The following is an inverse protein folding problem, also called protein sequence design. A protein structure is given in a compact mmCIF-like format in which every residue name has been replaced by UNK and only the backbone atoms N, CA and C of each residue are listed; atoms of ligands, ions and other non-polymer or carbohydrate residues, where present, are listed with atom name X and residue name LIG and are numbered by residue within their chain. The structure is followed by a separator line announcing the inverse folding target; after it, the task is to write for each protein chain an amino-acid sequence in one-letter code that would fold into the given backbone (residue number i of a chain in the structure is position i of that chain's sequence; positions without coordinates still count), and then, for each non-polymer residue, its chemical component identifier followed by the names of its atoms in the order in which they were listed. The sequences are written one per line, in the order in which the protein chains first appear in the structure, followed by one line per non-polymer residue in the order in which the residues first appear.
data_IF_375450505183
#
_entry.id   IF_375450505183
#
_cell.length_a   1.000
_cell.length_b   1.000
_cell.length_c   1.000
_cell.angle_alpha   90.00
_cell.angle_beta   90.00
_cell.angle_gamma   90.00
#
_symmetry.space_group_name_H-M   'P 1'
#
loop_
_entity.id
_entity.type
_entity.pdbx_description
1 polymer ?
#
# COMPACT_ATOMS: atom_id res chain seq x y z
N UNK A 1 5.19 8.17 -23.75
CA UNK A 1 5.33 9.65 -23.34
C UNK A 1 5.77 10.06 -21.63
N UNK A 2 6.16 11.43 -21.50
CA UNK A 2 5.98 11.90 -20.30
C UNK A 2 5.10 12.87 -20.33
N UNK A 3 4.78 12.42 -19.10
CA UNK A 3 3.14 12.92 -18.74
C UNK A 3 3.20 13.84 -17.50
N UNK A 4 2.80 15.46 -17.38
CA UNK A 4 2.59 15.87 -16.80
C UNK A 4 1.19 16.92 -16.35
N UNK A 5 1.04 17.54 -15.12
CA UNK A 5 0.13 18.19 -15.18
C UNK A 5 -0.10 19.48 -15.94
N UNK A 6 0.74 19.90 -17.02
CA UNK A 6 0.66 21.54 -17.27
C UNK A 6 0.96 20.73 -19.00
N UNK A 7 1.25 20.00 -19.03
CA UNK A 7 2.31 19.17 -20.48
C UNK A 7 2.51 17.96 -20.66
N UNK A 8 2.15 17.53 -21.85
CA UNK A 8 2.75 15.80 -22.62
C UNK A 8 3.52 16.41 -23.28
N UNK A 9 4.62 15.79 -23.30
CA UNK A 9 5.76 15.31 -24.83
C UNK A 9 5.55 13.34 -25.02
N UNK A 10 5.35 13.84 -25.95
CA UNK A 10 5.31 12.43 -27.33
C UNK A 10 6.26 12.09 -27.86
N UNK A 11 6.48 11.08 -27.55
CA UNK A 11 7.91 10.93 -29.12
C UNK A 11 7.09 9.61 -29.24
N UNK A 12 6.45 9.23 -30.74
CA UNK A 12 7.05 8.75 -31.97
C UNK A 12 8.31 7.73 -32.52
N UNK A 13 8.52 6.36 -32.17
CA UNK A 13 9.57 6.08 -32.33
C UNK A 13 8.95 4.85 -33.86
N UNK A 14 9.18 5.01 -35.03
CA UNK A 14 9.43 3.47 -35.93
C UNK A 14 10.18 2.96 -36.11
N UNK A 15 9.09 1.61 -35.86
CA UNK A 15 10.02 0.29 -35.57
C UNK A 15 11.07 -0.25 -36.95
N UNK A 16 10.41 0.34 -37.63
CA UNK A 16 11.37 -0.31 -39.07
C UNK A 16 12.43 0.66 -39.11
N UNK A 17 11.91 1.98 -39.26
CA UNK A 17 13.24 2.95 -39.46
C UNK A 17 13.85 3.17 -38.79
N UNK A 18 13.36 2.98 -37.20
CA UNK A 18 14.11 3.95 -36.39
C UNK A 18 14.05 5.67 -36.20
N UNK A 19 13.14 6.29 -36.62
CA UNK A 19 12.89 7.63 -37.06
C UNK A 19 11.73 8.03 -36.47
N UNK A 20 11.99 9.21 -35.20
CA UNK A 20 11.81 9.76 -33.70
C UNK A 20 11.29 11.07 -34.20
N UNK A 21 9.55 11.07 -33.64
CA UNK A 21 9.12 12.49 -33.79
C UNK A 21 8.65 12.46 -32.68
N UNK A 22 9.15 13.79 -32.00
CA UNK A 22 8.49 14.40 -31.03
C UNK A 22 7.69 16.08 -30.99
N UNK A 23 6.56 15.15 -29.95
CA UNK A 23 5.55 17.07 -29.99
C UNK A 23 5.20 16.90 -28.57
N UNK A 24 5.07 18.53 -28.65
CA UNK A 24 4.91 18.51 -27.13
C UNK A 24 3.39 19.34 -26.86
N UNK A 25 2.70 18.59 -25.99
CA UNK A 25 1.11 19.40 -26.04
C UNK A 25 1.23 20.20 -24.87
N UNK A 26 0.11 21.28 -24.62
CA UNK A 26 0.01 21.91 -23.42
C UNK A 26 -1.20 21.15 -22.44
N UNK A 27 -0.96 21.00 -21.28
CA UNK A 27 -1.96 20.12 -20.76
C UNK A 27 -2.01 18.68 -20.80
N UNK A 28 -3.62 18.06 -21.13
CA UNK A 28 -3.49 16.54 -21.48
C UNK A 28 -4.70 17.10 -22.37
N UNK A 29 -4.55 17.54 -23.70
CA UNK A 29 -5.44 17.33 -24.50
C UNK A 29 -5.29 16.06 -25.40
N UNK A 30 -5.88 14.86 -24.74
CA UNK A 30 -6.26 13.65 -24.60
C UNK A 30 -6.42 13.21 -26.46
N UNK A 31 -7.53 13.90 -26.88
CA UNK A 31 -7.97 13.98 -28.08
C UNK A 31 -6.87 14.20 -29.02
N UNK A 32 -6.38 15.29 -29.31
CA UNK A 32 -5.12 15.85 -29.79
C UNK A 32 -4.02 15.09 -29.97
N UNK A 33 -3.61 14.10 -28.98
CA UNK A 33 -2.69 13.15 -28.57
C UNK A 33 -3.00 11.88 -29.71
N UNK A 34 -4.36 11.51 -29.44
CA UNK A 34 -4.96 10.51 -30.20
C UNK A 34 -5.10 10.78 -31.74
N UNK A 35 -5.89 12.14 -31.84
CA UNK A 35 -5.75 12.75 -33.32
C UNK A 35 -3.91 12.39 -34.00
N UNK A 36 -3.15 13.04 -33.20
CA UNK A 36 -1.48 12.89 -33.60
C UNK A 36 -1.09 11.59 -34.02
N UNK A 37 -1.62 10.80 -32.89
CA UNK A 37 -1.12 9.47 -32.75
C UNK A 37 -1.80 8.46 -34.26
N UNK A 38 -2.53 8.65 -34.44
CA UNK A 38 -3.51 8.55 -35.81
C UNK A 38 -3.05 8.95 -37.13
N UNK A 39 -1.91 10.01 -36.88
CA UNK A 39 -1.44 10.20 -38.22
C UNK A 39 -0.45 9.37 -39.12
N UNK A 40 0.04 8.52 -37.98
CA UNK A 40 1.18 7.26 -38.54
C UNK A 40 0.82 5.95 -39.08
N UNK A 41 1.37 5.79 -39.96
CA UNK A 41 0.81 4.63 -40.16
C UNK A 41 1.23 3.32 -39.66
N UNK A 42 0.33 2.23 -39.54
CA UNK A 42 0.22 1.29 -38.67
C UNK A 42 -0.22 0.94 -37.27
N UNK A 43 -0.19 0.14 -36.22
CA UNK A 43 -0.27 0.51 -35.03
C UNK A 43 0.34 0.57 -34.42
N UNK A 44 -0.48 1.93 -33.19
CA UNK A 44 0.60 2.53 -32.59
C UNK A 44 0.22 1.85 -31.23
N UNK A 45 1.53 1.67 -30.17
CA UNK A 45 0.98 1.82 -28.77
C UNK A 45 1.59 3.06 -28.20
N UNK A 46 0.81 3.65 -27.16
CA UNK A 46 1.51 4.28 -26.22
C UNK A 46 1.89 3.93 -24.93
N UNK A 47 2.93 4.46 -24.22
CA UNK A 47 3.39 4.43 -23.10
C UNK A 47 3.60 5.29 -22.15
N UNK A 48 3.37 5.26 -20.64
CA UNK A 48 4.36 6.76 -19.93
C UNK A 48 4.24 5.90 -18.26
N UNK A 49 5.11 6.92 -18.04
CA UNK A 49 5.23 5.95 -16.49
C UNK A 49 4.48 6.17 -15.45
N UNK A 50 4.43 5.50 -14.41
CA UNK A 50 3.14 5.47 -13.57
C UNK A 50 3.84 6.88 -12.43
N UNK A 51 3.15 7.72 -12.27
CA UNK A 51 3.21 8.85 -11.35
C UNK A 51 1.47 9.24 -10.79
N UNK A 52 1.56 10.76 -10.30
CA UNK A 52 0.87 11.34 -9.24
C UNK A 52 -0.50 11.42 -10.47
N UNK A 53 -0.33 11.23 -11.61
CA UNK A 53 -1.65 11.81 -12.78
C UNK A 53 -2.38 9.90 -12.82
N UNK A 54 -1.97 8.81 -12.20
CA UNK A 54 -2.45 7.41 -11.82
C UNK A 54 -2.93 7.15 -13.31
N UNK A 55 -3.90 6.79 -13.49
CA UNK A 55 -4.62 5.76 -14.62
C UNK A 55 -5.11 6.46 -15.45
N UNK A 56 -5.88 7.91 -15.21
CA UNK A 56 -6.47 8.76 -15.83
C UNK A 56 -6.42 9.02 -17.95
N UNK A 57 -4.68 9.53 -17.70
CA UNK A 57 -4.33 9.16 -19.03
C UNK A 57 -4.41 8.25 -20.31
N UNK A 58 -4.16 7.08 -19.53
CA UNK A 58 -4.23 5.44 -20.09
C UNK A 58 -5.96 4.89 -20.22
N UNK A 59 -6.71 5.39 -19.38
CA UNK A 59 -8.23 5.44 -19.77
C UNK A 59 -8.74 6.29 -20.77
N UNK A 60 -8.34 7.48 -20.78
CA UNK A 60 -8.48 8.50 -21.73
C UNK A 60 -8.24 8.79 -22.86
N UNK A 61 -7.19 7.64 -23.48
CA UNK A 61 -6.51 7.52 -24.52
C UNK A 61 -6.97 5.91 -24.94
N UNK A 62 -7.24 5.11 -23.91
CA UNK A 62 -8.16 3.63 -24.61
C UNK A 62 -9.38 4.15 -24.73
N UNK A 63 -9.98 4.84 -23.97
CA UNK A 63 -11.47 5.54 -24.65
C UNK A 63 -11.63 5.93 -25.76
N UNK A 64 -10.15 6.79 -26.82
CA UNK A 64 -10.07 6.99 -27.99
C UNK A 64 -9.57 6.27 -28.77
N UNK A 65 -9.40 5.19 -28.28
CA UNK A 65 -9.24 4.03 -29.27
C UNK A 65 -7.44 3.75 -29.42
N UNK A 66 -6.76 4.51 -28.67
CA UNK A 66 -5.62 4.56 -28.36
C UNK A 66 -4.92 2.98 -27.60
N UNK A 67 -4.19 2.08 -28.06
CA UNK A 67 -3.71 1.34 -26.80
C UNK A 67 -2.53 1.61 -25.80
N UNK A 68 -2.69 1.78 -25.00
CA UNK A 68 -2.02 2.73 -23.93
C UNK A 68 -1.55 1.26 -22.39
N UNK A 69 -0.39 1.40 -22.03
CA UNK A 69 0.27 1.05 -21.47
C UNK A 69 0.84 2.03 -20.24
N UNK A 70 0.50 1.31 -19.03
CA UNK A 70 1.34 2.30 -17.85
C UNK A 70 2.53 1.20 -17.49
N UNK A 71 4.03 2.09 -17.40
CA UNK A 71 5.26 1.74 -17.32
C UNK A 71 5.44 1.61 -16.04
N UNK A 72 5.63 0.20 -15.20
CA UNK A 72 6.32 0.84 -13.36
C UNK A 72 8.06 1.74 -13.87
N UNK A 73 8.10 2.70 -13.45
CA UNK A 73 9.21 3.92 -12.89
C UNK A 73 10.40 2.51 -12.74
N UNK A 74 10.14 2.03 -11.66
CA UNK A 74 11.34 1.02 -11.03
C UNK A 74 12.01 0.05 -11.93
N UNK A 75 11.03 0.03 -13.29
CA UNK A 75 11.54 -1.01 -14.00
C UNK A 75 12.33 -0.61 -15.92
N UNK A 76 11.90 0.34 -15.84
CA UNK A 76 12.07 1.62 -17.11
C UNK A 76 13.80 1.71 -17.20
N UNK A 77 14.15 1.19 -17.95
CA UNK A 77 16.51 1.20 -17.86
C UNK A 77 16.29 2.61 -18.42
N UNK A 78 17.73 2.67 -17.20
CA UNK A 78 17.96 4.02 -17.40
C UNK A 78 19.71 4.11 -17.50
N UNK A 79 20.15 4.56 -18.43
CA UNK A 79 21.65 4.95 -18.77
C UNK A 79 22.05 5.89 -18.02
N UNK A 80 23.68 6.01 -17.58
CA UNK A 80 24.29 6.70 -17.01
C UNK A 80 24.53 8.13 -17.57
N UNK A 81 24.11 8.41 -19.27
CA UNK A 81 23.67 9.38 -19.86
C UNK A 81 22.12 10.49 -19.32
N UNK A 82 21.30 9.25 -19.22
CA UNK A 82 20.06 9.92 -18.73
C UNK A 82 19.86 10.32 -17.38
N UNK A 83 20.52 10.35 -16.99
CA UNK A 83 20.73 10.61 -15.30
C UNK A 83 21.82 12.27 -15.37
N UNK A 84 22.56 12.46 -16.38
CA UNK A 84 23.21 13.88 -16.49
C UNK A 84 22.33 15.13 -17.34
N UNK A 85 21.07 14.81 -18.02
CA UNK A 85 20.78 15.75 -18.80
C UNK A 85 18.70 15.32 -19.21
N UNK A 86 18.34 15.39 -17.96
CA UNK A 86 17.23 15.18 -17.76
C UNK A 86 16.49 16.47 -18.23
N UNK A 87 15.29 16.22 -19.11
CA UNK A 87 14.73 16.90 -20.11
C UNK A 87 13.33 15.63 -20.50
N UNK A 88 11.91 16.75 -20.51
CA UNK A 88 10.73 15.51 -20.81
C UNK A 88 10.77 15.21 -22.48
N UNK A 89 11.40 15.49 -23.07
CA UNK A 89 11.95 15.07 -24.55
C UNK A 89 12.87 13.77 -24.56
N UNK A 90 13.44 13.67 -23.81
CA UNK A 90 14.34 12.34 -23.06
C UNK A 90 13.98 11.01 -22.80
N UNK A 91 13.04 11.73 -22.13
CA UNK A 91 12.42 11.03 -20.81
C UNK A 91 11.04 10.32 -21.94
N UNK A 92 10.54 10.90 -23.11
CA UNK A 92 9.69 10.25 -23.64
C UNK A 92 10.31 9.52 -24.83
N UNK A 93 11.64 9.87 -25.12
CA UNK A 93 12.04 9.17 -26.42
C UNK A 93 12.66 7.78 -25.90
N UNK A 94 13.36 8.10 -24.16
CA UNK A 94 13.23 6.66 -23.69
C UNK A 94 12.66 5.86 -23.10
N UNK A 95 11.11 6.23 -23.01
CA UNK A 95 10.21 5.75 -22.82
C UNK A 95 9.92 4.81 -24.77
N UNK A 96 9.54 5.24 -25.56
CA UNK A 96 9.34 4.50 -27.01
C UNK A 96 10.52 4.21 -27.37
N UNK A 97 11.84 4.31 -26.99
CA UNK A 97 12.74 2.85 -27.28
C UNK A 97 12.51 1.67 -26.33
N UNK A 98 12.27 1.73 -24.81
CA UNK A 98 11.59 0.69 -24.11
C UNK A 98 10.31 -0.04 -24.81
N UNK A 99 9.49 0.48 -25.14
CA UNK A 99 8.27 -0.05 -25.58
C UNK A 99 9.30 -0.76 -26.44
N UNK A 100 9.81 -0.72 -27.74
CA UNK A 100 10.55 -1.49 -28.40
C UNK A 100 10.97 -2.55 -27.96
N UNK A 101 12.31 -2.27 -27.42
CA UNK A 101 12.76 -3.37 -26.78
C UNK A 101 12.49 -4.17 -26.03
N UNK A 102 11.17 -4.22 -25.31
CA UNK A 102 9.89 -4.89 -24.97
C UNK A 102 10.76 -4.86 -23.45
N UNK A 103 11.35 -3.67 -22.72
CA UNK A 103 11.69 -3.78 -21.57
C UNK A 103 10.67 -3.27 -20.95
N UNK A 104 9.95 -2.62 -21.06
CA UNK A 104 8.94 -2.09 -20.35
C UNK A 104 8.02 -3.37 -19.32
N UNK A 105 7.78 -3.05 -17.86
CA UNK A 105 7.07 -3.97 -17.13
C UNK A 105 5.63 -3.14 -16.98
N UNK A 106 4.23 -3.89 -17.53
CA UNK A 106 3.33 -3.26 -17.56
C UNK A 106 2.99 -3.38 -16.00
N UNK A 107 2.02 -2.31 -15.46
CA UNK A 107 1.33 -1.65 -14.21
C UNK A 107 0.06 -2.05 -14.67
N UNK A 108 -1.10 -3.15 -13.70
CA UNK A 108 -1.85 -3.56 -13.74
C UNK A 108 -3.42 -2.00 -13.62
N UNK A 109 -3.49 -1.79 -14.49
CA UNK A 109 -4.74 -0.56 -14.22
C UNK A 109 -6.20 -0.97 -13.64
N UNK A 110 -6.58 -0.62 -12.76
CA UNK A 110 -7.61 -1.11 -11.84
C UNK A 110 -8.50 -0.26 -12.08
N UNK A 111 -9.88 -0.52 -11.98
CA UNK A 111 -10.95 -0.34 -12.21
C UNK A 111 -10.86 0.64 -11.34
N UNK A 112 -12.00 2.08 -11.86
CA UNK A 112 -12.29 2.91 -11.27
C UNK A 112 -12.84 2.88 -9.84
N UNK A 113 -13.46 1.84 -9.31
CA UNK A 113 -14.16 1.66 -8.48
C UNK A 113 -12.98 0.88 -7.17
N UNK A 114 -12.33 -0.01 -7.64
CA UNK A 114 -11.18 -0.30 -6.92
C UNK A 114 -9.99 0.96 -6.69
N UNK A 115 -9.73 1.55 -7.45
CA UNK A 115 -9.08 2.99 -7.73
C UNK A 115 -9.55 3.57 -6.19
N UNK A 116 -10.64 4.03 -6.60
CA UNK A 116 -11.76 4.46 -5.08
C UNK A 116 -11.40 4.16 -3.47
N UNK A 117 -11.57 2.70 -3.90
CA UNK A 117 -10.82 1.63 -2.46
C UNK A 117 -9.66 2.23 -2.02
N UNK A 118 -8.76 2.21 -3.00
CA UNK A 118 -7.26 2.49 -2.96
C UNK A 118 -7.00 4.02 -1.78
N UNK A 119 -7.78 5.01 -2.69
CA UNK A 119 -7.86 6.30 -2.12
C UNK A 119 -8.55 6.37 -0.47
N UNK A 120 -9.31 5.56 -0.63
CA UNK A 120 -10.17 5.49 0.90
C UNK A 120 -9.60 4.81 1.54
N UNK A 121 -8.83 3.60 1.69
CA UNK A 121 -7.73 3.04 2.37
C UNK A 121 -5.90 3.78 2.82
N UNK A 122 -5.83 4.73 1.53
CA UNK A 122 -4.75 5.27 1.94
C UNK A 122 -5.48 6.94 2.74
N UNK A 123 -6.37 7.32 2.68
CA UNK A 123 -6.81 7.95 3.57
C UNK A 123 -7.42 8.00 4.82
N UNK A 124 -8.09 6.61 5.12
CA UNK A 124 -7.63 5.51 6.57
C UNK A 124 -6.25 5.74 6.84
N UNK A 125 -4.97 5.30 6.22
CA UNK A 125 -4.22 5.18 6.79
C UNK A 125 -3.87 6.73 7.40
N UNK A 126 -3.56 7.57 6.46
CA UNK A 126 -3.36 9.33 6.42
C UNK A 126 -4.25 10.12 8.05
N UNK A 127 -4.97 9.40 8.21
CA UNK A 127 -6.06 9.82 9.30
C UNK A 127 -5.52 8.95 10.85
N UNK A 128 -4.67 8.07 10.84
CA UNK A 128 -4.38 6.89 11.92
C UNK A 128 -3.29 7.60 11.73
N UNK A 129 -2.01 7.96 10.83
CA UNK A 129 -1.44 8.87 11.58
C UNK A 129 -1.19 10.09 11.98
N UNK A 130 -1.90 10.80 11.72
CA UNK A 130 -2.27 12.01 11.71
C UNK A 130 -2.54 12.29 13.92
N UNK A 131 -3.67 11.01 13.50
CA UNK A 131 -4.33 10.59 15.31
C UNK A 131 -2.69 10.09 16.27
N UNK A 132 -2.13 9.16 15.69
CA UNK A 132 -0.92 8.69 16.13
C UNK A 132 0.36 10.40 16.63
N UNK A 133 0.28 10.65 15.44
CA UNK A 133 1.26 12.45 15.70
C UNK A 133 0.52 13.29 16.96
N UNK A 134 -0.68 13.71 16.61
CA UNK A 134 -1.40 14.15 17.74
C UNK A 134 -1.18 13.37 18.91
N UNK A 135 -1.61 12.42 19.15
CA UNK A 135 -1.30 11.77 20.73
C UNK A 135 0.14 12.07 21.33
N UNK A 136 1.41 11.62 20.36
CA UNK A 136 2.62 11.85 20.83
C UNK A 136 2.62 13.36 21.25
N UNK A 137 2.10 14.39 20.00
CA UNK A 137 2.52 15.64 20.94
C UNK A 137 2.05 15.93 22.19
N UNK A 138 0.80 15.37 22.11
CA UNK A 138 -0.12 15.56 23.77
C UNK A 138 1.46 15.01 24.88
N UNK A 139 1.65 14.09 24.47
CA UNK A 139 2.61 13.44 25.64
C UNK A 139 4.03 13.85 25.92
N UNK A 140 4.04 14.61 24.66
CA UNK A 140 5.56 15.64 24.75
C UNK A 140 5.42 16.56 25.48
N UNK A 141 4.00 17.32 25.15
CA UNK A 141 3.67 18.74 25.96
C UNK A 141 4.00 18.42 27.34
N UNK A 142 2.88 17.27 27.74
CA UNK A 142 2.77 16.81 29.45
C UNK A 142 4.32 16.09 29.71
N UNK A 143 5.39 15.83 29.23
CA UNK A 143 6.42 15.82 29.82
C UNK A 143 7.22 16.77 29.80
N UNK A 144 7.31 17.70 29.22
CA UNK A 144 8.12 19.14 29.18
C UNK A 144 7.52 19.37 30.37
N UNK A 145 6.40 19.70 30.49
CA UNK A 145 5.93 20.35 31.81
C UNK A 145 6.42 19.57 33.21
N UNK A 146 6.70 18.35 33.35
CA UNK A 146 6.62 17.48 34.42
C UNK A 146 5.29 16.80 34.72
N UNK A 147 4.44 16.42 33.57
CA UNK A 147 3.14 15.88 34.14
C UNK A 147 3.32 14.57 33.46
N UNK A 148 3.23 13.15 34.85
CA UNK A 148 3.91 12.15 33.87
C UNK A 148 2.34 11.31 34.69
N UNK A 149 1.91 10.75 33.85
CA UNK A 149 0.79 9.52 34.13
C UNK A 149 1.49 8.64 34.52
N UNK A 150 1.55 7.87 35.72
CA UNK A 150 2.08 6.87 35.91
C UNK A 150 1.39 5.49 36.86
N UNK A 151 1.97 4.86 37.18
CA UNK A 151 1.77 3.81 38.32
C UNK A 151 1.25 2.45 37.84
N UNK A 152 1.06 1.59 38.91
CA UNK A 152 0.52 0.30 38.31
C UNK A 152 -1.51 0.32 38.65
N UNK A 153 -1.67 -0.79 37.76
CA UNK A 153 -2.91 -1.56 38.14
C UNK A 153 -3.08 -1.72 39.47
N UNK A 154 -4.52 -2.44 39.97
CA UNK A 154 -4.55 -3.26 40.94
C UNK A 154 -3.74 -4.71 40.85
N UNK A 155 -3.82 -4.90 39.76
CA UNK A 155 -3.15 -6.16 38.94
C UNK A 155 -1.68 -6.07 38.91
N UNK A 156 -1.04 -4.99 39.42
CA UNK A 156 0.50 -4.71 39.30
C UNK A 156 1.36 -4.62 37.95
N UNK A 157 0.12 -4.52 36.87
CA UNK A 157 0.32 -3.95 35.74
C UNK A 157 0.72 -2.61 35.41
N UNK A 158 1.44 -2.25 34.65
CA UNK A 158 1.77 -0.43 33.90
C UNK A 158 0.41 0.38 33.56
N UNK A 159 -0.09 1.38 34.10
CA UNK A 159 -0.81 2.12 33.33
C UNK A 159 -0.79 2.45 32.28
N UNK A 160 -1.68 2.45 31.30
CA UNK A 160 -1.92 2.47 29.77
C UNK A 160 -2.47 3.80 29.73
N UNK A 161 -1.49 4.32 28.78
CA UNK A 161 -2.22 5.86 28.17
C UNK A 161 -3.67 5.47 27.57
N UNK A 162 -3.99 7.04 26.84
CA UNK A 162 -5.11 6.67 26.20
C UNK A 162 -6.87 5.84 26.79
N UNK A 163 -6.44 5.08 28.18
CA UNK A 163 -7.54 4.58 28.74
C UNK A 163 -8.41 5.57 29.50
N UNK A 164 -9.65 5.17 29.61
CA UNK A 164 -10.77 6.23 30.68
C UNK A 164 -9.74 6.66 32.13
N UNK A 165 -9.18 5.99 32.63
CA UNK A 165 -8.46 6.31 33.90
C UNK A 165 -7.48 7.24 33.17
N UNK A 166 -6.76 7.26 31.93
CA UNK A 166 -5.47 8.08 31.57
C UNK A 166 -6.17 9.77 31.55
N UNK A 167 -7.51 9.69 30.94
CA UNK A 167 -8.30 10.79 30.05
C UNK A 167 -8.50 11.66 31.59
N UNK A 168 -9.42 10.63 32.27
CA UNK A 168 -9.74 11.52 34.11
C UNK A 168 -8.45 11.87 34.51
N UNK A 169 -7.49 11.78 34.45
CA UNK A 169 -6.13 12.10 35.28
C UNK A 169 -5.79 13.35 34.26
N UNK A 170 -5.67 13.57 33.13
CA UNK A 170 -6.12 14.24 31.98
C UNK A 170 -6.96 15.75 32.53
N UNK A 171 -7.92 15.28 32.46
CA UNK A 171 -8.77 16.06 33.64
C UNK A 171 -8.68 16.85 34.28
N UNK A 172 -7.78 16.26 35.23
CA UNK A 172 -7.05 17.07 36.30
C UNK A 172 -5.74 18.09 36.11
N UNK A 173 -4.96 17.47 34.98
CA UNK A 173 -4.11 18.51 34.69
C UNK A 173 -4.05 20.10 34.56
N UNK A 174 -3.63 20.93 35.33
CA UNK A 174 -3.67 22.58 35.09
C UNK A 174 -2.28 23.00 34.88
N UNK A 175 -1.83 23.07 33.43
CA UNK A 175 -0.58 24.06 33.58
C UNK A 175 -0.46 25.69 34.63
N UNK A 176 0.13 26.02 34.88
CA UNK A 176 0.42 26.97 35.62
C UNK A 176 0.76 28.49 34.84
N UNK A 177 0.66 28.50 33.62
CA UNK A 177 0.18 29.18 32.76
C UNK A 177 -0.44 29.63 31.45
N UNK A 178 -1.07 30.61 31.31
CA UNK A 178 -2.25 30.90 30.31
C UNK A 178 -1.93 29.92 28.85
N UNK A 179 -0.72 30.19 28.28
CA UNK A 179 0.07 30.09 27.09
C UNK A 179 0.01 28.02 27.33
N UNK A 180 0.27 27.41 28.57
CA UNK A 180 0.05 26.29 28.77
C UNK A 180 -1.44 25.82 28.52
N UNK A 181 -2.40 26.42 29.16
CA UNK A 181 -3.63 25.78 29.27
C UNK A 181 -3.78 25.93 28.13
N UNK A 182 -4.20 26.87 27.42
CA UNK A 182 -4.63 27.09 25.61
C UNK A 182 -4.02 25.79 24.89
N UNK A 183 -2.15 26.08 24.89
CA UNK A 183 -1.82 24.77 24.50
C UNK A 183 -2.69 23.42 24.56
N UNK A 184 -2.73 22.81 25.77
CA UNK A 184 -3.45 21.59 26.36
C UNK A 184 -4.89 21.37 26.09
N UNK A 185 -5.50 22.55 25.64
CA UNK A 185 -7.08 22.51 25.04
C UNK A 185 -6.94 21.96 23.85
N UNK A 186 -6.14 22.94 23.03
CA UNK A 186 -5.70 22.76 21.25
C UNK A 186 -5.12 21.43 21.37
N UNK A 187 -4.01 20.81 21.72
CA UNK A 187 -3.71 19.24 21.45
C UNK A 187 -4.76 18.30 21.78
N UNK A 188 -5.55 18.65 22.96
CA UNK A 188 -6.68 17.56 23.08
C UNK A 188 -7.70 17.59 22.02
N UNK A 189 -8.16 19.27 21.89
CA UNK A 189 -8.96 19.28 20.98
C UNK A 189 -8.74 18.25 19.51
N UNK A 190 -7.70 18.50 19.18
CA UNK A 190 -7.09 17.50 18.15
C UNK A 190 -6.83 16.19 18.00
N UNK A 191 -6.56 15.73 19.24
CA UNK A 191 -6.66 14.32 19.59
C UNK A 191 -8.45 13.31 19.62
N UNK A 192 -9.03 14.24 20.20
CA UNK A 192 -10.16 14.45 19.95
C UNK A 192 -11.14 13.62 19.19
N UNK A 193 -10.73 14.81 18.11
CA UNK A 193 -11.18 15.38 17.21
C UNK A 193 -11.25 14.14 15.45
N UNK A 194 -9.38 13.69 15.84
CA UNK A 194 -9.40 12.87 15.07
C UNK A 194 -9.33 11.17 15.64
N UNK A 195 -9.51 11.34 16.89
CA UNK A 195 -10.45 9.66 17.40
C UNK A 195 -11.61 9.56 17.08
N UNK A 196 -12.58 10.55 16.58
CA UNK A 196 -13.96 10.13 16.19
C UNK A 196 -13.77 9.31 14.51
N UNK A 197 -12.57 9.35 14.20
CA UNK A 197 -12.82 8.26 12.85
C UNK A 197 -11.96 6.93 13.29
N UNK A 198 -13.10 6.11 13.72
CA UNK A 198 -13.19 4.70 14.17
C UNK A 198 -13.03 3.96 13.15
N UNK A 199 -12.31 2.57 12.53
CA UNK A 199 -12.56 1.87 11.83
C UNK A 199 -11.15 1.23 11.41
N UNK A 200 -10.40 0.28 12.36
CA UNK A 200 -9.07 0.08 12.16
C UNK A 200 -9.25 -1.63 11.78
N UNK A 201 -10.44 -2.42 11.69
CA UNK A 201 -10.44 -3.52 11.31
C UNK A 201 -10.45 -3.71 9.96
N UNK A 202 -11.15 -2.48 9.52
CA UNK A 202 -11.42 -2.58 7.71
C UNK A 202 -10.58 -2.39 6.57
N UNK A 203 -10.09 -1.73 7.24
CA UNK A 203 -8.68 -0.75 6.48
C UNK A 203 -7.34 -2.00 5.62
N UNK A 204 -6.93 -3.02 6.52
CA UNK A 204 -6.16 -3.97 5.87
C UNK A 204 -7.09 -4.54 4.61
N UNK A 205 -8.24 -5.34 4.96
CA UNK A 205 -8.82 -5.67 3.64
C UNK A 205 -9.50 -4.99 2.70
N UNK A 206 -9.68 -3.78 2.77
CA UNK A 206 -9.86 -2.86 1.92
C UNK A 206 -8.69 -2.56 1.10
N UNK A 207 -7.46 -2.31 1.49
CA UNK A 207 -6.15 -1.81 1.10
C UNK A 207 -5.58 -3.34 0.40
N UNK A 208 -5.71 -4.58 0.85
CA UNK A 208 -5.36 -5.62 0.03
C UNK A 208 -6.68 -6.00 -1.06
N UNK A 209 -7.45 -5.97 -0.88
CA UNK A 209 -8.86 -6.21 -2.03
C UNK A 209 -8.52 -5.22 -3.41
N UNK A 210 -8.55 -4.21 -2.71
CA UNK A 210 -8.09 -3.32 -3.96
C UNK A 210 -6.96 -3.05 -4.12
N UNK A 211 -5.68 -3.33 -3.71
CA UNK A 211 -4.18 -3.54 -4.74
C UNK A 211 -4.15 -5.31 -5.36
N UNK A 212 -4.54 -6.22 -4.90
CA UNK A 212 -5.11 -7.69 -5.48
C UNK A 212 -6.00 -7.31 -6.94
N UNK A 213 -7.33 -6.66 -6.70
CA UNK A 213 -8.44 -6.26 -7.64
C UNK A 213 -8.31 -7.81 -8.04
N UNK A 214 -8.11 -8.06 -9.13
CA UNK A 214 -8.62 -9.22 -9.73
C UNK A 214 -7.59 -10.97 -9.48
N UNK A 215 -8.38 -11.28 -8.30
CA UNK A 215 -7.42 -12.69 -7.56
C UNK A 215 -6.80 -13.65 -8.45
N UNK A 216 -7.50 -13.55 -9.83
CA UNK A 216 -6.98 -14.52 -10.42
C UNK A 216 -5.63 -14.24 -11.53
N UNK A 217 -5.30 -13.14 -11.15
CA UNK A 217 -3.93 -12.65 -11.63
C UNK A 217 -2.88 -13.27 -11.49
N UNK A 218 -2.96 -14.04 -9.68
CA UNK A 218 -1.86 -14.82 -9.15
C UNK A 218 -2.18 -16.09 -9.28
N UNK A 219 -1.28 -16.87 -9.65
CA UNK A 219 -1.24 -18.48 -9.70
C UNK A 219 -1.55 -18.91 -8.37
N UNK A 220 -0.48 -18.44 -7.30
CA UNK A 220 0.00 -18.78 -6.11
C UNK A 220 0.14 -17.80 -5.04
N UNK A 221 0.14 -18.06 -3.55
CA UNK A 221 0.07 -17.03 -2.61
C UNK A 221 1.72 -16.88 -2.47
N UNK A 222 2.54 -17.62 -3.43
CA UNK A 222 4.47 -17.15 -3.33
C UNK A 222 3.96 -16.25 -4.63
N UNK A 223 3.36 -15.55 -5.19
CA UNK A 223 3.21 -14.76 -5.53
C UNK A 223 2.69 -13.31 -5.59
N UNK A 224 1.67 -13.50 -5.01
CA UNK A 224 1.26 -12.55 -3.90
C UNK A 224 2.39 -11.84 -3.21
N UNK A 225 2.93 -12.80 -2.25
CA UNK A 225 3.73 -12.34 -1.03
C UNK A 225 4.46 -11.79 -1.89
N UNK A 226 5.27 -12.11 -2.91
CA UNK A 226 6.34 -11.50 -3.45
C UNK A 226 5.91 -10.04 -4.07
N UNK A 227 4.72 -9.81 -4.51
CA UNK A 227 3.93 -8.87 -5.13
C UNK A 227 4.06 -7.68 -4.36
N UNK A 228 3.46 -7.89 -2.55
CA UNK A 228 3.65 -7.20 -1.40
C UNK A 228 4.63 -6.95 -1.00
N UNK A 229 6.22 -7.37 -1.28
CA UNK A 229 7.25 -7.41 -0.87
C UNK A 229 7.56 -7.88 0.04
N UNK A 230 6.85 -9.09 0.71
CA UNK A 230 6.38 -9.82 1.97
C UNK A 230 7.78 -11.05 2.08
N UNK A 231 8.33 -11.65 0.65
CA UNK A 231 9.06 -12.27 0.13
C UNK A 231 10.43 -12.11 0.48
N UNK A 232 11.31 -13.19 1.07
CA UNK A 232 13.07 -13.14 1.41
C UNK A 232 13.38 -12.41 0.53
N UNK A 233 14.88 -11.49 0.39
CA UNK A 233 15.42 -11.65 -0.14
C UNK A 233 16.51 -12.43 -0.55
N UNK A 234 16.60 -13.53 -1.78
CA UNK A 234 17.33 -13.93 -1.81
C UNK A 234 18.49 -13.89 -3.05
N UNK A 235 20.12 -13.86 -1.97
CA UNK A 235 21.34 -13.85 -2.40
C UNK A 235 22.19 -15.00 -2.18
N UNK A 236 21.97 -15.77 -3.98
CA UNK A 236 22.59 -17.15 -3.89
C UNK A 236 23.98 -16.69 -4.91
N UNK A 237 24.82 -17.50 -4.49
CA UNK A 237 25.85 -18.03 -5.22
C UNK A 237 25.55 -19.80 -5.99
N UNK A 238 26.24 -20.31 -6.87
CA UNK A 238 26.08 -21.58 -7.49
C UNK A 238 25.96 -22.31 -6.25
N UNK A 239 26.47 -22.23 -4.90
CA UNK A 239 26.94 -23.19 -3.89
C UNK A 239 26.01 -23.37 -2.46
N UNK A 240 25.22 -21.53 -2.93
CA UNK A 240 24.97 -21.29 -1.51
C UNK A 240 23.72 -20.26 -1.64
N UNK A 241 22.37 -20.43 -0.94
CA UNK A 241 21.18 -20.12 -0.59
C UNK A 241 21.43 -19.54 0.53
N UNK A 242 21.58 -17.93 0.64
CA UNK A 242 21.26 -17.09 1.60
C UNK A 242 19.90 -16.18 1.47
N UNK A 243 19.14 -16.13 2.31
CA UNK A 243 17.84 -15.53 2.59
C UNK A 243 18.33 -14.28 3.30
N UNK A 244 17.88 -13.13 3.16
CA UNK A 244 18.15 -12.06 3.71
C UNK A 244 16.46 -11.46 4.02
N UNK A 245 16.45 -10.29 4.48
CA UNK A 245 15.00 -9.78 4.86
C UNK A 245 14.00 -9.64 3.77
N UNK A 246 13.12 -9.41 3.89
CA UNK A 246 12.09 -9.05 2.88
C UNK A 246 12.46 -7.66 1.84
N UNK A 247 11.90 -8.47 0.75
CA UNK A 247 12.33 -7.17 -0.41
C UNK A 247 12.02 -5.76 -0.24
N UNK A 248 11.05 -5.30 0.52
CA UNK A 248 10.07 -4.46 0.63
C UNK A 248 9.65 -4.04 -0.85
N UNK A 249 9.44 -4.47 -1.83
CA UNK A 249 9.03 -3.72 -3.15
C UNK A 249 7.37 -4.14 -2.53
N UNK A 250 6.52 -3.36 -4.21
CA UNK A 250 5.35 -3.44 -4.06
C UNK A 250 5.03 -2.41 -3.04
N UNK A 251 3.64 -2.47 -2.96
CA UNK A 251 2.70 -1.50 -1.77
C UNK A 251 3.01 -1.26 -0.56
N UNK A 252 3.56 -0.63 0.35
CA UNK A 252 4.24 -0.39 1.51
C UNK A 252 2.65 -0.57 2.44
N UNK A 253 1.83 0.35 1.87
CA UNK A 253 1.03 0.20 3.30
C UNK A 253 -0.26 -1.28 3.26
N UNK A 254 -0.27 -2.23 2.36
CA UNK A 254 -0.56 -3.38 2.34
C UNK A 254 0.37 -4.33 3.39
N UNK A 255 1.63 -4.38 3.27
CA UNK A 255 2.42 -4.86 3.93
C UNK A 255 2.72 -4.01 5.17
N UNK A 256 2.64 -3.03 5.66
CA UNK A 256 2.13 -2.44 6.89
C UNK A 256 1.23 -2.79 7.62
N UNK A 257 0.08 -3.06 6.95
CA UNK A 257 -0.54 -3.21 7.41
C UNK A 257 -1.10 -4.84 8.13
N UNK A 258 -0.35 -5.60 6.73
CA UNK A 258 0.04 -6.62 7.43
C UNK A 258 0.75 -7.40 8.28
N UNK A 259 1.60 -6.68 8.93
CA UNK A 259 2.65 -6.76 10.11
C UNK A 259 1.48 -6.70 10.80
N UNK A 260 1.34 -5.35 11.02
CA UNK A 260 0.33 -4.77 12.27
C UNK A 260 -0.85 -6.65 12.49
N UNK A 261 -1.33 -6.24 11.62
CA UNK A 261 -2.42 -7.70 11.60
C UNK A 261 -1.53 -9.08 12.28
N UNK A 262 -0.35 -9.10 12.04
CA UNK A 262 0.09 -10.25 12.49
C UNK A 262 0.42 -9.94 13.94
N UNK A 263 0.75 -8.83 14.86
CA UNK A 263 0.69 -8.79 16.04
C UNK A 263 -0.73 -9.18 16.65
N UNK A 264 -1.88 -9.31 15.95
CA UNK A 264 -3.14 -10.03 16.51
C UNK A 264 -2.85 -11.41 16.61
N UNK A 265 -1.81 -11.95 16.59
CA UNK A 265 -1.65 -13.14 16.63
C UNK A 265 -0.56 -13.42 18.06
N UNK A 266 -0.55 -12.74 18.54
CA UNK A 266 0.55 -12.95 20.01
C UNK A 266 0.01 -12.95 20.82
N UNK A 267 -1.72 -12.67 20.88
CA UNK A 267 -2.66 -13.43 22.40
C UNK A 267 -3.56 -14.45 21.93
N UNK A 268 -2.70 -15.87 22.75
CA UNK A 268 -3.42 -16.87 22.20
C UNK A 268 -4.95 -16.98 23.27
N UNK A 269 -4.95 -15.60 24.03
CA UNK A 269 -6.11 -15.70 24.84
C UNK A 269 -7.73 -15.07 24.03
N UNK A 270 -7.43 -14.90 22.50
CA UNK A 270 -8.49 -14.83 21.57
C UNK A 270 -8.68 -15.37 20.48
N UNK A 271 -9.48 -16.66 20.70
CA UNK A 271 -9.68 -17.69 19.32
C UNK A 271 -10.38 -16.33 18.39
N UNK A 272 -9.73 -16.77 17.22
CA UNK A 272 -10.58 -16.45 15.65
C UNK A 272 -12.27 -16.49 16.15
N UNK A 273 -12.59 -15.84 15.96
CA UNK A 273 -13.91 -15.64 16.16
C UNK A 273 -14.70 -16.14 14.87
N UNK A 274 -15.74 -17.17 14.57
CA UNK A 274 -16.01 -17.70 13.55
C UNK A 274 -17.07 -16.23 12.97
N UNK A 275 -17.04 -15.81 11.78
CA UNK A 275 -17.94 -14.78 11.46
C UNK A 275 -19.24 -14.89 11.67
N UNK A 276 -20.09 -13.72 12.29
CA UNK A 276 -21.77 -14.20 11.86
C UNK A 276 -22.08 -14.97 11.15
N UNK A 277 -23.31 -15.49 10.96
CA UNK A 277 -24.83 -16.28 10.81
C UNK A 277 -25.51 -14.77 9.96
N UNK A 278 -25.51 -14.63 8.68
CA UNK A 278 -25.77 -13.41 8.49
C UNK A 278 -24.91 -12.51 7.19
N UNK A 279 -23.54 -12.84 8.01
CA UNK A 279 -22.56 -11.85 7.21
C UNK A 279 -22.63 -11.77 5.53
N UNK A 280 -23.83 -12.66 4.90
CA UNK A 280 -23.17 -13.15 3.51
C UNK A 280 -22.14 -13.58 2.51
N UNK A 281 -21.35 -14.02 3.95
CA UNK A 281 -19.94 -15.04 3.20
C UNK A 281 -20.28 -16.78 3.36
N UNK A 282 -19.99 -17.34 2.47
CA UNK A 282 -20.04 -18.66 2.33
C UNK A 282 -19.89 -19.22 3.37
N UNK A 283 -20.19 -20.43 3.91
CA UNK A 283 -19.33 -20.94 5.19
C UNK A 283 -18.17 -21.54 4.64
N UNK A 284 -17.95 -22.17 4.15
CA UNK A 284 -16.57 -22.12 3.35
C UNK A 284 -15.85 -21.45 3.29
N UNK A 285 -16.28 -20.08 2.82
CA UNK A 285 -15.16 -19.47 2.80
C UNK A 285 -14.93 -18.93 5.31
N UNK A 286 -15.86 -19.04 5.57
CA UNK A 286 -15.95 -19.12 6.72
C UNK A 286 -14.60 -19.65 7.14
N UNK A 287 -15.15 -21.18 7.13
CA UNK A 287 -14.19 -22.51 7.57
C UNK A 287 -13.10 -22.13 7.14
N UNK A 288 -12.67 -21.28 5.85
CA UNK A 288 -10.94 -21.51 5.15
C UNK A 288 -10.53 -20.33 6.31
N UNK A 289 -11.35 -19.35 6.61
CA UNK A 289 -10.78 -18.49 7.40
C UNK A 289 -10.21 -19.04 8.55
N UNK A 290 -11.08 -19.60 9.42
CA UNK A 290 -10.83 -20.18 10.30
C UNK A 290 -9.99 -21.03 10.78
N UNK A 291 -9.25 -22.08 9.76
CA UNK A 291 -8.12 -22.82 9.62
C UNK A 291 -7.05 -22.07 9.58
N UNK A 292 -7.02 -21.03 8.63
CA UNK A 292 -6.07 -20.01 8.60
C UNK A 292 -5.42 -19.79 9.57
N UNK A 293 -6.74 -18.95 10.38
CA UNK A 293 -6.22 -18.31 11.70
C UNK A 293 -5.54 -18.96 12.85
N UNK A 294 -6.51 -20.28 13.16
CA UNK A 294 -5.62 -21.80 13.92
C UNK A 294 -4.08 -21.88 13.20
N UNK A 295 -3.97 -21.72 12.24
CA UNK A 295 -2.60 -22.48 11.28
C UNK A 295 -1.70 -21.25 11.47
N UNK A 296 -2.43 -20.22 11.40
CA UNK A 296 -0.78 -18.85 12.24
C UNK A 296 -0.96 -18.53 13.04
N UNK A 297 -1.75 -18.71 14.12
CA UNK A 297 -1.29 -19.13 15.55
C UNK A 297 -0.12 -19.89 15.76
N UNK A 298 -0.72 -21.14 15.66
CA UNK A 298 -0.21 -22.09 15.98
C UNK A 298 1.31 -22.61 14.90
N UNK A 299 1.55 -22.18 13.72
CA UNK A 299 3.08 -21.88 13.33
C UNK A 299 4.18 -20.55 13.72
N UNK A 300 3.40 -19.70 14.66
CA UNK A 300 3.76 -18.67 15.12
C UNK A 300 4.65 -18.87 16.07
N UNK A 301 3.77 -19.57 17.25
CA UNK A 301 4.79 -20.70 18.67
C UNK A 301 5.59 -21.29 17.95
N UNK A 302 5.48 -22.23 17.40
CA UNK A 302 6.65 -23.25 16.66
C UNK A 302 7.73 -22.65 16.37
N UNK A 303 7.56 -20.97 15.45
CA UNK A 303 8.78 -20.41 15.38
C UNK A 303 9.13 -19.64 16.51
N UNK A 304 8.40 -19.25 17.35
CA UNK A 304 8.93 -18.79 18.57
C UNK A 304 9.55 -19.53 19.70
N UNK A 305 8.72 -21.01 19.38
CA UNK A 305 10.30 -21.68 20.43
C UNK A 305 10.91 -22.69 20.19
N UNK A 306 11.43 -22.18 18.56
CA UNK A 306 12.60 -22.65 17.85
C UNK A 306 13.57 -21.66 17.98
N UNK A 307 13.28 -20.14 18.80
CA UNK A 307 14.30 -19.08 19.15
C UNK A 307 13.98 -18.14 17.84
N UNK A 308 13.21 -17.99 17.28
CA UNK A 308 13.20 -16.81 15.83
C UNK A 308 12.81 -15.54 16.45
N UNK A 309 13.82 -14.74 16.35
CA UNK A 309 13.31 -13.43 16.79
C UNK A 309 11.95 -12.71 16.32
N UNK A 310 10.80 -12.24 17.60
CA UNK A 310 9.79 -11.90 17.56
C UNK A 310 9.43 -11.30 16.09
N UNK A 311 10.84 -10.06 15.62
CA UNK A 311 10.32 -9.34 14.03
C UNK A 311 10.41 -10.31 13.37
N UNK A 312 11.17 -11.50 13.34
CA UNK A 312 11.26 -12.31 11.83
C UNK A 312 9.45 -13.66 11.72
N UNK A 313 9.48 -13.58 13.24
CA UNK A 313 8.10 -14.26 13.18
C UNK A 313 6.97 -13.39 12.79
N UNK A 314 7.06 -12.20 13.17
CA UNK A 314 5.84 -11.37 12.55
C UNK A 314 5.87 -11.12 11.20
N UNK A 315 7.33 -10.76 10.78
CA UNK A 315 7.20 -10.76 9.00
C UNK A 315 6.73 -11.89 8.48
N UNK A 316 7.39 -13.45 8.65
CA UNK A 316 7.02 -14.31 8.32
C UNK A 316 4.97 -14.77 8.29
N UNK A 317 4.57 -14.35 9.62
CA UNK A 317 3.17 -14.35 10.00
C UNK A 317 2.47 -13.75 9.13
N UNK A 318 3.00 -12.78 8.70
CA UNK A 318 1.95 -11.41 7.70
C UNK A 318 2.35 -12.07 6.14
N UNK A 319 3.42 -12.37 5.88
CA UNK A 319 3.80 -13.06 4.49
C UNK A 319 2.66 -14.52 4.16
N UNK A 320 2.16 -15.17 5.60
CA UNK A 320 1.80 -16.28 5.36
C UNK A 320 0.26 -15.19 5.43
N UNK A 321 -0.03 -14.55 6.06
CA UNK A 321 -1.55 -13.61 6.67
C UNK A 321 -1.86 -13.81 4.62
N UNK A 322 -1.09 -13.01 3.97
CA UNK A 322 -1.51 -11.92 3.02
C UNK A 322 -2.20 -13.75 1.99
N UNK A 323 -1.26 -14.83 1.75
CA UNK A 323 -1.52 -15.82 1.30
C UNK A 323 -2.81 -15.95 1.60
N UNK A 324 -3.29 -16.31 3.08
CA UNK A 324 -4.71 -16.91 3.11
C UNK A 324 -6.11 -15.95 3.02
N UNK A 325 -5.47 -14.27 2.78
CA UNK A 325 -6.47 -13.36 2.08
C UNK A 325 -6.61 -13.60 0.76
N UNK A 326 -5.59 -14.08 0.46
CA UNK A 326 -5.72 -14.08 -1.40
C UNK A 326 -6.36 -15.34 -1.62
N UNK A 327 -6.11 -16.20 -0.53
CA UNK A 327 -6.77 -17.54 -0.74
C UNK A 327 -8.71 -17.43 -0.83
N UNK A 328 -9.20 -16.98 0.55
CA UNK A 328 -10.15 -16.11 0.51
C UNK A 328 -10.66 -15.59 0.10
N UNK A 329 -10.05 -14.66 -0.82
CA UNK A 329 -10.56 -13.45 -1.97
C UNK A 329 -10.97 -14.50 -3.57
N UNK A 330 -10.21 -15.59 -3.65
CA UNK A 330 -10.22 -16.31 -4.57
C UNK A 330 -12.00 -17.22 -4.74
N UNK A 331 -12.00 -17.80 -3.41
CA UNK A 331 -13.08 -18.70 -2.97
C UNK A 331 -13.93 -17.56 -3.06
N UNK A 332 -14.38 -16.44 -2.36
CA UNK A 332 -15.04 -15.75 -2.68
C UNK A 332 -16.30 -15.41 -3.88
N UNK A 333 -14.99 -15.05 -4.70
CA UNK A 333 -15.52 -15.02 -6.44
C UNK A 333 -15.95 -16.37 -6.81
N UNK A 334 -15.60 -17.76 -6.83
CA UNK A 334 -15.77 -18.66 -7.35
C UNK A 334 -17.44 -19.14 -6.66
N UNK A 335 -17.52 -18.20 -5.76
CA UNK A 335 -19.40 -18.40 -5.01
C UNK A 335 -20.23 -17.84 -5.37
N UNK A 336 -19.52 -16.74 -6.37
CA UNK A 336 -20.32 -15.83 -6.66
C UNK A 336 -20.86 -15.48 -8.23
N UNK A 337 -19.80 -16.38 -9.26
CA UNK A 337 -19.87 -16.87 -10.38
C UNK A 337 -21.07 -18.30 -10.61
#
# INVERSE_FOLDING_TARGET
MDVHLRSTTVCALDAETGEAVTRRFRGNPWGEVAEWMSGFPGPSLAAYESGYLGFAPQRELSGLGVDCVVAAVSRVPRSAADLSSKNDRNDAARMAKAILSHDISPVWVPSPEIEGLRDLAGAHDAATARLAAAKQRLLAFLARRGYAYGGTTPAGNPRRYWTYDFLRWLDKVRPADDGGIRALAALRSEVEALQSIKGCGFALAAAFASEVGDFSRFRSGRQVTAYFGLAPKQRSSADSVRLGGISGAGNALVRRLAVEGSWSYVQASHQPKLMPKGSGVPLEVRMHGRKGSERLLRRREEMLARGMPQAKANAATAAELVRWLWALGAMCREATE
#
